data_IF_854830667178
#
_entry.id   IF_854830667178
#
_cell.length_a   1.000
_cell.length_b   1.000
_cell.length_c   1.000
_cell.angle_alpha   90.00
_cell.angle_beta   90.00
_cell.angle_gamma   90.00
#
_symmetry.space_group_name_H-M   'P 1'
#
loop_
_entity.id
_entity.type
_entity.pdbx_description
1 polymer ?
#
# COMPACT_ATOMS: atom_id res chain seq x y z
N UNK A 1 -23.95 -15.17 0.69
CA UNK A 1 -22.60 -15.09 1.61
C UNK A 1 -21.60 -16.06 1.67
N UNK A 2 -20.62 -16.06 1.01
CA UNK A 2 -19.60 -15.41 0.51
C UNK A 2 -18.80 -14.80 -0.68
N UNK A 3 -19.09 -13.70 -1.00
CA UNK A 3 -17.59 -13.11 -2.45
C UNK A 3 -16.28 -13.53 -2.15
N UNK A 4 -16.19 -14.70 -2.43
CA UNK A 4 -14.48 -15.23 -3.17
C UNK A 4 -13.97 -14.35 -3.55
N UNK A 5 -13.67 -13.10 -3.37
CA UNK A 5 -12.82 -11.84 -4.15
C UNK A 5 -11.74 -12.47 -4.37
N UNK A 6 -11.08 -13.75 -4.99
CA UNK A 6 -10.29 -14.14 -5.56
C UNK A 6 -9.97 -13.18 -6.88
N UNK A 7 -8.78 -11.96 -5.81
CA UNK A 7 -8.05 -11.28 -6.75
C UNK A 7 -7.18 -11.66 -7.46
N UNK A 8 -7.35 -12.56 -8.05
CA UNK A 8 -6.08 -13.31 -9.02
C UNK A 8 -6.51 -13.60 -10.23
N UNK A 9 -6.73 -12.60 -10.58
CA UNK A 9 -6.15 -12.16 -12.24
C UNK A 9 -5.50 -10.84 -12.65
N UNK A 10 -4.51 -10.49 -12.13
CA UNK A 10 -3.77 -9.96 -13.24
C UNK A 10 -1.85 -10.53 -13.25
N UNK A 11 -2.23 -11.89 -13.99
CA UNK A 11 -0.17 -12.23 -14.52
C UNK A 11 0.19 -11.51 -15.89
N UNK A 12 -0.68 -11.38 -16.52
CA UNK A 12 -0.18 -10.57 -18.14
C UNK A 12 -0.31 -9.08 -18.04
N UNK A 13 -0.90 -8.20 -17.63
CA UNK A 13 -0.91 -6.92 -17.77
C UNK A 13 0.04 -6.42 -16.83
N UNK A 14 0.91 -6.14 -17.31
CA UNK A 14 2.27 -4.74 -16.14
C UNK A 14 1.01 -3.90 -15.75
N UNK A 15 0.12 -4.05 -14.67
CA UNK A 15 -0.47 -3.05 -13.93
C UNK A 15 0.89 -2.73 -12.77
N UNK A 16 1.05 -1.12 -13.48
CA UNK A 16 2.03 -0.50 -12.84
C UNK A 16 1.53 -0.20 -11.39
N UNK A 17 1.19 -1.16 -10.77
CA UNK A 17 0.98 -0.88 -9.46
C UNK A 17 2.10 0.10 -8.82
N UNK A 18 1.63 1.00 -8.11
CA UNK A 18 2.21 2.35 -7.61
C UNK A 18 3.30 1.98 -6.54
N UNK A 19 4.56 2.50 -6.55
CA UNK A 19 5.50 1.84 -5.32
C UNK A 19 5.32 1.90 -3.85
N UNK A 20 5.11 1.06 -3.05
CA UNK A 20 5.44 0.93 -1.55
C UNK A 20 5.67 2.78 -1.38
N UNK A 21 4.27 3.03 -0.15
CA UNK A 21 4.51 4.24 0.69
C UNK A 21 3.69 5.20 -0.72
N UNK A 22 3.43 5.11 -1.70
CA UNK A 22 2.52 5.72 -2.53
C UNK A 22 1.20 5.70 -3.46
N UNK A 23 0.47 6.22 -3.74
CA UNK A 23 -0.70 5.90 -4.69
C UNK A 23 -1.56 7.27 -5.24
N UNK A 24 -2.51 6.72 -5.33
CA UNK A 24 -3.55 8.05 -6.36
C UNK A 24 -3.01 7.92 -7.83
N UNK A 25 -3.30 8.39 -8.97
CA UNK A 25 -2.72 8.75 -10.10
C UNK A 25 -1.75 9.36 -10.09
N UNK A 26 -0.72 8.28 -11.06
CA UNK A 26 0.37 8.67 -11.39
C UNK A 26 1.56 8.22 -10.11
N UNK A 27 0.82 7.98 -9.28
CA UNK A 27 1.46 8.14 -8.01
C UNK A 27 1.73 8.86 -7.17
N UNK A 28 1.19 9.97 -7.33
CA UNK A 28 1.64 11.80 -6.50
C UNK A 28 1.72 11.56 -5.29
N UNK A 29 0.71 10.65 -4.52
CA UNK A 29 0.45 10.86 -3.56
C UNK A 29 1.25 9.66 -2.84
N UNK A 30 1.89 10.21 -1.31
CA UNK A 30 2.46 9.82 -0.74
C UNK A 30 1.38 9.00 0.71
N UNK A 31 2.04 8.15 1.26
CA UNK A 31 1.09 7.31 2.17
C UNK A 31 1.14 8.67 3.65
N UNK A 32 -0.08 9.07 4.69
CA UNK A 32 0.06 9.53 5.49
C UNK A 32 0.30 9.10 6.39
N UNK A 33 0.92 9.59 7.82
CA UNK A 33 2.06 8.96 8.65
C UNK A 33 0.77 8.17 9.30
N UNK A 34 1.93 7.06 9.60
CA UNK A 34 1.08 6.02 10.55
C UNK A 34 0.61 4.49 9.99
N UNK A 35 0.56 5.26 8.52
CA UNK A 35 0.30 4.40 7.14
C UNK A 35 1.09 3.74 6.30
N UNK A 36 1.36 2.59 5.85
CA UNK A 36 2.43 2.14 5.06
C UNK A 36 2.10 1.05 3.98
N UNK A 37 3.06 0.72 3.10
CA UNK A 37 2.55 -0.56 2.01
C UNK A 37 1.98 -0.15 0.73
N UNK A 38 0.96 -1.51 0.22
CA UNK A 38 0.39 -1.04 -0.78
C UNK A 38 -0.91 -0.06 -0.95
N UNK A 39 -0.66 1.01 -1.48
CA UNK A 39 -1.58 1.79 -1.24
C UNK A 39 -1.98 2.43 0.05
N UNK A 40 -1.05 2.54 1.16
CA UNK A 40 -1.20 2.91 2.47
C UNK A 40 -2.55 2.42 3.26
N UNK A 41 -2.68 0.50 2.91
CA UNK A 41 -3.79 -0.37 3.52
C UNK A 41 -3.46 -0.46 4.87
N UNK A 42 -1.45 -0.56 5.31
CA UNK A 42 -1.48 -0.98 6.24
C UNK A 42 -1.43 0.23 7.21
N UNK A 43 -1.11 0.02 8.70
CA UNK A 43 -1.21 0.80 9.62
C UNK A 43 -0.04 0.54 10.93
N UNK A 44 0.75 1.43 10.79
CA UNK A 44 1.87 1.14 11.75
C UNK A 44 1.42 1.24 13.38
N UNK A 45 2.25 0.16 13.63
CA UNK A 45 2.17 -0.46 15.38
C UNK A 45 3.20 0.26 16.26
N UNK A 46 4.11 1.29 15.61
CA UNK A 46 5.12 1.75 16.24
C UNK A 46 4.70 3.22 16.35
N UNK A 47 5.70 3.85 16.88
CA UNK A 47 5.59 5.43 16.75
C UNK A 47 5.57 6.01 15.69
N UNK A 48 4.80 7.14 15.37
CA UNK A 48 4.60 7.62 13.69
C UNK A 48 6.13 7.95 13.38
N UNK A 49 6.99 8.42 14.61
CA UNK A 49 8.42 8.81 13.70
C UNK A 49 9.32 7.77 13.38
N UNK A 50 8.43 5.99 13.91
CA UNK A 50 9.59 4.92 13.05
C UNK A 50 9.17 4.55 12.34
N UNK A 51 7.73 4.84 11.75
CA UNK A 51 7.55 4.40 11.01
C UNK A 51 7.70 4.88 9.24
N UNK A 52 7.43 4.09 8.67
CA UNK A 52 8.71 4.08 7.12
C UNK A 52 7.24 3.75 6.31
N UNK A 53 7.20 4.61 5.61
CA UNK A 53 5.99 4.34 4.29
C UNK A 53 5.81 3.55 3.84
N UNK A 54 7.18 2.67 3.31
CA UNK A 54 6.80 1.27 2.67
C UNK A 54 6.54 0.23 3.05
N UNK A 55 7.99 0.11 4.14
CA UNK A 55 7.72 -1.02 4.96
C UNK A 55 7.03 -1.30 6.20
N UNK A 56 6.80 0.03 6.71
CA UNK A 56 5.77 -0.19 8.16
C UNK A 56 7.29 0.19 9.16
N UNK A 57 6.74 -0.57 10.37
CA UNK A 57 7.76 -0.07 11.11
C UNK A 57 9.19 -0.92 11.12
N UNK A 58 10.62 -0.08 11.40
CA UNK A 58 11.50 -0.66 11.35
C UNK A 58 11.76 -1.20 12.99
#
# INVERSE_FOLDING_TARGET
MHQKRETKLCSILIITECPLGSHGHSCALNCSKGFYGKLCREECICDADECDIAVGCA
#
